data_IF_225025966972
#
_entry.id   IF_225025966972
#
_cell.length_a   1.000
_cell.length_b   1.000
_cell.length_c   1.000
_cell.angle_alpha   90.00
_cell.angle_beta   90.00
_cell.angle_gamma   90.00
#
_symmetry.space_group_name_H-M   'P 1'
#
loop_
_entity.id
_entity.type
_entity.pdbx_description
1 polymer ?
#
# COMPACT_ATOMS: atom_id res chain seq x y z
N UNK A 1 13.47 19.54 24.91
CA UNK A 1 14.08 17.93 24.91
C UNK A 1 12.77 17.52 24.82
N UNK A 2 12.60 16.12 23.74
CA UNK A 2 11.10 15.01 24.46
C UNK A 2 12.01 14.27 25.56
N UNK A 3 10.73 14.42 26.56
CA UNK A 3 11.20 13.47 27.97
C UNK A 3 11.69 12.28 27.53
N UNK A 4 12.53 11.33 28.04
CA UNK A 4 12.89 10.35 27.67
C UNK A 4 12.18 9.27 27.37
N UNK A 5 10.73 9.14 28.25
CA UNK A 5 9.60 7.97 27.69
C UNK A 5 8.93 8.47 26.37
N UNK A 6 9.25 9.64 25.78
CA UNK A 6 8.63 10.18 24.56
C UNK A 6 9.58 9.67 23.14
N UNK A 7 10.99 9.24 23.67
CA UNK A 7 11.62 8.79 22.66
C UNK A 7 11.78 7.69 22.51
N UNK A 8 11.45 6.43 23.45
CA UNK A 8 11.24 5.15 24.08
C UNK A 8 9.65 5.17 23.28
N UNK A 9 8.94 5.67 23.56
CA UNK A 9 7.34 5.32 22.89
C UNK A 9 8.17 5.61 20.52
N UNK A 10 8.33 7.04 20.87
CA UNK A 10 8.49 7.34 19.04
C UNK A 10 9.55 5.73 18.26
N UNK A 11 10.40 5.09 18.93
CA UNK A 11 11.12 3.83 18.92
C UNK A 11 10.37 2.67 18.83
N UNK A 12 9.30 2.80 19.47
CA UNK A 12 8.42 1.68 19.22
C UNK A 12 7.38 1.79 18.61
N UNK A 13 6.63 2.91 18.46
CA UNK A 13 5.92 3.29 17.10
C UNK A 13 6.63 2.57 15.87
N UNK A 14 7.87 2.81 15.25
CA UNK A 14 8.92 2.83 13.94
C UNK A 14 8.71 1.23 14.42
N UNK A 15 9.56 0.66 14.92
CA UNK A 15 8.89 -1.12 15.23
C UNK A 15 7.81 -1.13 14.68
N UNK A 16 6.71 -0.89 15.62
CA UNK A 16 5.32 -1.45 15.42
C UNK A 16 4.77 -1.19 13.73
N UNK A 17 5.31 0.23 12.99
CA UNK A 17 5.10 0.55 11.48
C UNK A 17 5.82 -0.47 10.79
N UNK A 18 7.45 -0.84 11.27
CA UNK A 18 8.31 -1.29 10.03
C UNK A 18 7.21 -2.85 10.19
N UNK A 19 7.39 -3.44 11.58
CA UNK A 19 6.35 -4.96 11.63
C UNK A 19 5.25 -4.98 10.93
N UNK A 20 4.72 -4.07 11.35
CA UNK A 20 3.21 -3.88 9.99
C UNK A 20 3.37 -4.33 8.47
N UNK A 21 4.45 -3.44 8.01
CA UNK A 21 4.95 -3.34 6.54
C UNK A 21 5.47 -4.76 5.93
N UNK A 22 6.72 -4.87 6.98
CA UNK A 22 7.34 -6.29 6.70
C UNK A 22 6.12 -7.52 6.33
N UNK A 23 5.35 -8.04 7.95
CA UNK A 23 4.26 -8.93 7.76
C UNK A 23 3.49 -8.64 6.19
N UNK A 24 2.90 -7.66 5.84
CA UNK A 24 2.36 -7.44 4.86
C UNK A 24 3.53 -8.06 3.39
N UNK A 25 4.54 -7.56 3.44
CA UNK A 25 5.50 -7.95 2.79
C UNK A 25 5.77 -9.29 2.92
N UNK A 26 6.16 -9.74 3.80
CA UNK A 26 6.32 -11.42 3.39
C UNK A 26 5.53 -12.38 2.87
N UNK A 27 4.21 -11.84 3.11
CA UNK A 27 3.08 -12.86 2.97
C UNK A 27 2.86 -12.75 0.96
N UNK A 28 3.38 -11.42 0.22
CA UNK A 28 3.28 -11.39 -1.50
C UNK A 28 3.83 -12.46 -1.96
N UNK A 29 4.93 -12.95 -2.32
CA UNK A 29 5.60 -13.65 -3.01
C UNK A 29 5.10 -15.40 -2.15
N UNK A 30 4.26 -15.44 -1.58
CA UNK A 30 3.53 -17.06 -1.37
C UNK A 30 2.06 -17.04 -1.21
N UNK A 31 1.84 -15.89 -1.52
CA UNK A 31 0.11 -15.87 -1.20
C UNK A 31 -0.49 -16.53 -2.63
N UNK A 32 -0.03 -16.36 -3.41
CA UNK A 32 -0.40 -17.31 -5.12
C UNK A 32 -0.27 -18.59 -4.90
N UNK A 33 0.64 -19.51 -4.51
CA UNK A 33 0.55 -20.83 -3.86
C UNK A 33 -0.22 -21.58 -3.11
N UNK A 34 -0.30 -20.67 -2.10
CA UNK A 34 -1.18 -20.79 -0.76
C UNK A 34 -2.83 -20.89 -1.63
N UNK A 35 -3.23 -19.69 -2.40
CA UNK A 35 -4.23 -20.02 -3.00
C UNK A 35 -4.67 -21.14 -3.80
N UNK A 36 -3.57 -21.59 -4.48
CA UNK A 36 -3.70 -22.20 -5.95
C UNK A 36 -3.41 -23.96 -5.37
N UNK A 37 -2.81 -24.09 -4.36
CA UNK A 37 -3.15 -25.27 -3.19
C UNK A 37 -4.51 -25.61 -2.69
N UNK A 38 -5.04 -24.31 -1.80
CA UNK A 38 -6.60 -24.39 -1.32
C UNK A 38 -7.34 -24.73 -2.26
N UNK A 39 -7.50 -24.34 -3.88
CA UNK A 39 -8.49 -24.26 -5.16
C UNK A 39 -7.96 -25.48 -5.57
N UNK A 40 -6.65 -26.73 -5.58
CA UNK A 40 -6.44 -27.18 -6.50
C UNK A 40 -6.51 -27.07 -7.79
N UNK A 41 -6.50 -25.98 -8.18
CA UNK A 41 -6.11 -25.17 -9.80
C UNK A 41 -5.23 -24.57 -9.73
N UNK A 42 -4.85 -23.32 -11.24
CA UNK A 42 -3.87 -23.03 -11.66
C UNK A 42 -3.35 -22.39 -10.95
N UNK A 43 -2.41 -21.09 -11.42
CA UNK A 43 -1.99 -19.85 -11.06
C UNK A 43 -3.04 -18.92 -11.52
N UNK A 44 -3.33 -19.16 -12.35
CA UNK A 44 -4.18 -18.20 -13.42
C UNK A 44 -5.56 -18.83 -13.08
N UNK A 45 -6.05 -19.06 -12.36
CA UNK A 45 -7.21 -19.71 -11.58
C UNK A 45 -7.27 -19.16 -10.25
N UNK A 46 -6.21 -19.16 -9.46
CA UNK A 46 -5.48 -18.51 -8.26
C UNK A 46 -5.87 -16.41 -8.19
N UNK A 47 -5.49 -16.37 -9.24
CA UNK A 47 -5.36 -14.79 -9.07
C UNK A 47 -7.03 -13.97 -9.09
N UNK A 48 -7.99 -14.46 -9.56
CA UNK A 48 -9.19 -13.86 -8.64
C UNK A 48 -9.25 -13.81 -7.76
N UNK A 49 -9.32 -14.76 -7.22
CA UNK A 49 -9.28 -15.19 -5.71
C UNK A 49 -8.41 -14.21 -4.60
N UNK A 50 -7.20 -14.00 -4.54
CA UNK A 50 -6.54 -12.72 -4.59
C UNK A 50 -7.05 -11.39 -4.64
N UNK A 51 -7.09 -11.02 -5.82
CA UNK A 51 -8.82 -9.69 -5.93
C UNK A 51 -9.48 -9.71 -5.36
N UNK A 52 -9.87 -11.03 -5.07
CA UNK A 52 -11.64 -10.92 -3.84
C UNK A 52 -10.71 -10.75 -2.56
N UNK A 53 -9.85 -11.06 -1.83
CA UNK A 53 -9.62 -11.44 -0.54
C UNK A 53 -8.48 -9.87 -0.62
N UNK A 54 -8.26 -9.34 -1.44
CA UNK A 54 -7.51 -7.67 -1.25
C UNK A 54 -8.84 -7.01 -1.37
N UNK A 55 -9.81 -7.10 -2.19
CA UNK A 55 -10.90 -6.39 -1.94
C UNK A 55 -11.85 -6.49 -0.13
N UNK A 56 -12.37 -7.89 0.00
CA UNK A 56 -12.59 -8.08 1.42
C UNK A 56 -11.49 -7.39 2.23
N UNK A 57 -9.78 -7.29 2.39
CA UNK A 57 -9.35 -6.25 3.35
C UNK A 57 -9.50 -4.69 3.27
N UNK A 58 -9.67 -4.58 1.71
CA UNK A 58 -9.35 -3.27 1.65
C UNK A 58 -10.37 -2.45 1.77
N UNK A 59 -12.15 -3.04 1.39
CA UNK A 59 -13.17 -2.52 2.01
C UNK A 59 -13.42 -2.97 3.26
N UNK A 60 -13.18 -3.72 4.39
CA UNK A 60 -13.41 -3.21 5.55
C UNK A 60 -12.07 -2.52 6.19
N UNK A 61 -10.91 -1.91 6.06
CA UNK A 61 -10.28 -1.19 6.37
C UNK A 61 -10.83 0.17 6.03
N UNK A 62 -11.19 0.16 4.63
CA UNK A 62 -12.10 1.32 4.48
C UNK A 62 -13.10 1.95 5.29
N UNK A 63 -13.95 1.42 5.27
CA UNK A 63 -15.12 1.40 6.06
C UNK A 63 -14.40 1.43 7.45
N UNK A 64 -14.06 0.72 8.00
CA UNK A 64 -13.42 0.49 9.72
C UNK A 64 -12.48 1.59 9.95
N UNK A 65 -11.69 2.25 9.53
CA UNK A 65 -10.51 3.13 9.55
C UNK A 65 -11.10 4.35 10.15
N UNK A 66 -12.02 5.26 9.88
CA UNK A 66 -12.70 6.18 10.59
C UNK A 66 -13.15 5.82 11.45
N UNK A 67 -13.89 5.09 11.88
CA UNK A 67 -14.59 4.14 13.19
C UNK A 67 -13.11 3.79 14.39
N UNK A 68 -12.39 3.06 13.37
CA UNK A 68 -10.82 3.21 14.71
C UNK A 68 -10.33 4.03 14.82
N UNK A 69 -10.40 4.77 14.10
CA UNK A 69 -9.68 6.33 14.56
C UNK A 69 -10.72 7.29 15.67
N UNK A 70 -12.09 6.71 15.37
CA UNK A 70 -12.66 7.64 16.47
C UNK A 70 -12.58 7.00 18.09
N UNK A 71 -12.47 5.79 17.51
CA UNK A 71 -12.66 4.69 18.91
C UNK A 71 -11.23 4.87 19.89
N UNK A 72 -10.11 5.47 18.84
CA UNK A 72 -8.79 5.55 19.51
C UNK A 72 -8.66 7.06 19.80
N UNK A 73 -9.48 7.99 19.53
CA UNK A 73 -9.84 9.62 20.40
C UNK A 73 -10.71 9.42 21.57
N UNK A 74 -11.39 8.02 21.22
CA UNK A 74 -12.12 8.06 22.78
C UNK A 74 -11.37 7.23 24.17
N UNK A 75 -11.14 6.26 23.60
CA UNK A 75 -10.81 5.03 24.55
C UNK A 75 -8.97 5.77 24.63
N UNK A 76 -8.23 6.22 23.66
CA UNK A 76 -6.79 6.09 23.72
C UNK A 76 -6.20 5.44 22.70
N UNK A 77 -4.80 5.91 22.54
CA UNK A 77 -4.29 5.21 21.59
C UNK A 77 -3.57 3.91 21.45
N UNK A 78 -3.29 3.77 22.90
CA UNK A 78 -2.75 2.74 23.05
C UNK A 78 -3.33 1.68 23.28
N UNK A 79 -4.74 0.90 23.75
CA UNK A 79 -5.39 -0.32 23.77
C UNK A 79 -5.85 -0.12 21.76
N UNK A 80 -5.81 0.58 21.03
CA UNK A 80 -6.70 0.24 19.84
C UNK A 80 -4.96 -0.24 18.91
N UNK A 81 -4.24 0.26 19.13
CA UNK A 81 -2.92 0.05 18.63
C UNK A 81 -2.62 -1.03 19.03
N UNK A 82 -2.54 -2.00 19.88
CA UNK A 82 -2.35 -3.31 20.53
C UNK A 82 -3.65 -4.25 20.17
N UNK A 83 -4.80 -3.63 20.22
CA UNK A 83 -5.71 -4.91 19.21
C UNK A 83 -5.82 -4.72 18.25
N UNK A 84 -5.47 -3.66 17.01
CA UNK A 84 -4.85 -3.64 15.76
C UNK A 84 -3.53 -5.60 15.34
N UNK A 85 -2.91 -4.88 16.29
CA UNK A 85 -1.63 -5.81 16.06
C UNK A 85 -1.91 -7.31 16.40
N UNK A 86 -3.10 -7.75 17.48
CA UNK A 86 -3.46 -9.10 17.89
C UNK A 86 -4.43 -9.42 16.94
N UNK A 87 -5.18 -8.38 16.10
CA UNK A 87 -5.64 -8.71 14.40
C UNK A 87 -5.06 -9.01 13.78
N UNK A 88 -3.94 -8.05 13.09
CA UNK A 88 -2.75 -9.09 12.45
C UNK A 88 -2.57 -10.21 12.47
N UNK A 89 -1.88 -10.74 14.29
CA UNK A 89 -1.27 -11.82 14.61
C UNK A 89 -1.90 -13.43 14.62
N UNK A 90 -3.53 -12.31 14.71
CA UNK A 90 -4.67 -13.74 14.44
C UNK A 90 -5.03 -14.02 12.82
N UNK A 91 -4.88 -13.11 11.86
CA UNK A 91 -4.82 -12.89 10.45
C UNK A 91 -4.00 -13.92 9.92
N UNK A 92 -2.75 -13.69 10.09
CA UNK A 92 -1.99 -14.35 9.43
C UNK A 92 -1.72 -15.83 10.12
N UNK A 93 -2.31 -16.11 11.44
CA UNK A 93 -2.91 -17.63 11.50
C UNK A 93 -3.81 -18.06 11.01
N UNK A 94 -4.72 -17.39 10.57
CA UNK A 94 -5.82 -17.89 9.53
C UNK A 94 -5.62 -18.55 8.47
N UNK A 95 -4.44 -17.16 8.08
CA UNK A 95 -3.98 -17.69 6.49
C UNK A 95 -2.49 -18.97 6.52
N UNK A 96 -1.65 -19.21 7.93
CA UNK A 96 -0.85 -20.10 8.08
C UNK A 96 -1.72 -21.63 7.98
N UNK A 97 -2.75 -21.55 8.94
CA UNK A 97 -3.62 -22.78 9.21
C UNK A 97 -5.28 -22.83 8.56
N UNK A 98 -5.06 -22.08 7.35
CA UNK A 98 -6.17 -21.85 6.23
C UNK A 98 -6.47 -23.47 6.15
N UNK A 99 -7.55 -23.98 6.59
CA UNK A 99 -8.14 -25.10 6.10
C UNK A 99 -9.03 -25.02 4.35
N UNK A 100 -9.33 -24.16 4.03
CA UNK A 100 -9.71 -23.58 2.54
C UNK A 100 -10.20 -22.35 2.72
N UNK A 101 -10.31 -21.92 1.00
CA UNK A 101 -10.24 -20.23 0.72
C UNK A 101 -10.87 -19.47 1.54
N UNK A 102 -11.96 -19.58 2.02
CA UNK A 102 -13.25 -19.19 2.88
C UNK A 102 -12.50 -18.78 4.49
N UNK A 103 -11.46 -19.35 4.59
CA UNK A 103 -10.70 -19.13 5.77
C UNK A 103 -10.17 -17.94 5.89
N UNK A 104 -9.20 -17.56 4.30
CA UNK A 104 -8.78 -16.48 3.87
C UNK A 104 -9.35 -15.44 3.82
N UNK A 105 -10.81 -15.41 3.03
CA UNK A 105 -11.63 -14.55 3.64
C UNK A 105 -11.91 -13.82 5.03
N UNK A 106 -12.01 -15.09 5.97
CA UNK A 106 -12.18 -14.57 7.57
C UNK A 106 -11.39 -13.79 7.85
N UNK A 107 -10.27 -14.49 7.93
CA UNK A 107 -8.54 -13.65 8.09
C UNK A 107 -8.57 -12.15 7.68
N UNK A 108 -8.84 -12.25 5.83
CA UNK A 108 -8.91 -10.82 5.37
C UNK A 108 -10.24 -9.77 5.89
N UNK A 109 -11.08 -10.04 6.00
CA UNK A 109 -11.84 -9.24 6.66
C UNK A 109 -11.66 -8.66 8.18
N UNK A 110 -11.40 -9.61 9.09
CA UNK A 110 -10.72 -9.28 10.18
C UNK A 110 -9.29 -8.48 10.20
N UNK A 111 -8.42 -8.66 9.46
CA UNK A 111 -7.29 -7.72 9.38
C UNK A 111 -7.88 -6.33 8.69
N UNK A 112 -8.72 -6.39 8.05
CA UNK A 112 -9.29 -4.96 6.93
C UNK A 112 -9.71 -4.21 8.44
N UNK A 113 -10.47 -5.04 9.09
CA UNK A 113 -11.36 -4.06 10.27
C UNK A 113 -9.87 -3.65 11.41
N UNK A 114 -9.39 -4.92 11.73
CA UNK A 114 -8.37 -4.46 12.75
C UNK A 114 -6.70 -3.38 12.12
N UNK A 115 -7.05 -3.15 10.58
CA UNK A 115 -5.70 -2.58 10.00
C UNK A 115 -5.80 -1.42 10.31
N UNK A 116 -6.38 -0.28 11.27
CA UNK A 116 -6.32 0.87 11.46
C UNK A 116 -5.03 1.04 12.11
N UNK A 117 -3.83 0.56 12.81
CA UNK A 117 -2.73 0.75 13.19
C UNK A 117 -2.43 1.49 12.94
N UNK A 118 -2.20 1.78 11.14
CA UNK A 118 -1.61 2.83 10.81
C UNK A 118 -1.87 4.45 11.20
N UNK A 119 -3.54 4.78 10.71
CA UNK A 119 -3.93 6.08 11.15
C UNK A 119 -3.73 6.19 12.78
N UNK A 120 -3.79 5.31 13.56
CA UNK A 120 -3.55 5.35 14.98
C UNK A 120 -2.07 5.72 15.50
N UNK A 121 -1.21 4.99 15.20
CA UNK A 121 0.15 5.11 14.89
C UNK A 121 0.30 6.58 14.43
N UNK A 122 -0.08 7.23 13.42
CA UNK A 122 0.25 8.52 13.12
C UNK A 122 -0.35 9.44 13.76
N UNK A 123 -1.40 8.81 14.11
CA UNK A 123 -2.18 9.93 15.37
C UNK A 123 -1.49 9.86 16.60
N UNK A 124 -0.90 8.85 17.36
CA UNK A 124 0.46 8.60 18.49
C UNK A 124 1.31 9.63 18.01
N UNK A 125 2.20 9.40 16.88
CA UNK A 125 3.08 10.60 16.23
C UNK A 125 2.72 11.73 16.66
N UNK A 126 1.51 12.12 16.27
CA UNK A 126 1.39 13.65 16.27
C UNK A 126 1.20 13.92 17.85
N UNK A 127 0.59 13.61 18.81
CA UNK A 127 0.22 13.53 19.93
C UNK A 127 1.58 13.71 20.23
N UNK A 128 2.76 12.79 20.83
CA UNK A 128 3.45 13.04 21.29
C UNK A 128 5.06 13.80 20.28
N UNK A 129 4.34 14.31 19.19
CA UNK A 129 5.20 15.52 18.71
C UNK A 129 5.32 16.77 18.80
N UNK A 130 6.94 17.38 19.07
CA UNK A 130 6.73 19.25 19.18
C UNK A 130 6.05 19.39 17.95
N UNK A 131 5.71 20.58 17.52
CA UNK A 131 5.58 21.27 16.31
C UNK A 131 6.66 21.21 15.45
N UNK A 132 8.08 21.59 16.03
CA UNK A 132 9.58 21.48 15.24
C UNK A 132 10.15 19.92 14.55
N UNK A 133 9.20 18.86 15.47
CA UNK A 133 9.97 17.69 15.06
C UNK A 133 8.77 17.06 14.57
N UNK A 134 7.22 17.04 14.49
CA UNK A 134 6.47 16.52 14.09
C UNK A 134 6.96 15.91 12.20
N UNK A 135 7.25 16.80 11.43
CA UNK A 135 7.67 16.57 10.18
C UNK A 135 8.61 15.48 10.47
N UNK A 136 9.47 15.44 11.13
CA UNK A 136 10.89 14.47 10.97
C UNK A 136 10.08 13.12 11.36
N UNK A 137 9.58 13.32 12.48
CA UNK A 137 8.70 11.96 12.57
C UNK A 137 8.33 11.09 12.40
N UNK A 138 7.50 12.21 11.40
CA UNK A 138 5.99 11.68 10.30
C UNK A 138 6.99 11.27 9.40
N UNK A 139 8.39 11.61 9.02
CA UNK A 139 9.51 10.65 8.08
C UNK A 139 9.62 9.46 8.90
N UNK A 140 9.48 9.02 9.57
CA UNK A 140 10.41 7.44 10.22
C UNK A 140 9.05 6.53 9.74
N UNK A 141 7.71 6.98 9.21
CA UNK A 141 6.69 6.58 8.71
C UNK A 141 7.48 5.79 7.30
N UNK A 142 7.83 7.17 6.53
CA UNK A 142 7.94 6.15 5.54
C UNK A 142 9.45 5.14 5.34
N UNK A 143 10.38 5.69 6.11
CA UNK A 143 11.78 4.83 6.28
C UNK A 143 11.16 3.24 6.94
N UNK A 144 9.76 3.28 7.76
CA UNK A 144 9.13 1.95 8.38
C UNK A 144 8.97 1.31 7.20
N UNK A 145 8.41 2.19 5.96
CA UNK A 145 7.52 1.44 4.57
C UNK A 145 8.23 1.02 3.65
N UNK A 146 9.81 1.66 3.90
CA UNK A 146 10.70 1.12 2.56
C UNK A 146 11.31 -0.03 3.15
N UNK A 147 12.42 0.09 4.10
CA UNK A 147 12.61 -0.93 4.63
C UNK A 147 11.79 -2.53 5.00
N UNK A 148 11.03 -2.37 5.14
CA UNK A 148 9.61 -2.97 5.37
C UNK A 148 9.03 -3.76 4.10
N UNK A 149 9.12 -2.89 3.08
CA UNK A 149 8.90 -3.50 1.65
C UNK A 149 9.66 -3.80 0.90
N UNK A 150 11.19 -3.34 1.49
CA UNK A 150 12.62 -4.19 0.87
C UNK A 150 12.92 -5.34 1.68
N UNK A 151 12.84 -5.73 2.92
CA UNK A 151 13.18 -6.87 3.92
C UNK A 151 12.13 -7.91 3.83
N UNK A 152 10.91 -7.11 3.80
CA UNK A 152 10.03 -8.20 4.04
C UNK A 152 9.41 -9.13 2.79
N UNK A 153 9.26 -8.98 1.63
CA UNK A 153 9.30 -10.00 0.59
C UNK A 153 10.80 -10.83 0.47
N UNK A 154 11.56 -10.37 0.43
CA UNK A 154 12.90 -11.13 0.92
C UNK A 154 12.95 -12.49 1.83
N UNK A 155 12.63 -11.89 3.30
CA UNK A 155 12.21 -13.07 4.07
C UNK A 155 11.00 -14.02 3.47
N UNK A 156 9.70 -13.59 2.86
CA UNK A 156 9.03 -13.81 2.38
C UNK A 156 9.46 -15.09 1.27
N UNK A 157 10.05 -14.65 0.52
CA UNK A 157 10.14 -15.54 -0.65
C UNK A 157 11.24 -16.51 0.01
N UNK A 158 12.41 -16.62 0.89
CA UNK A 158 13.26 -17.33 1.18
C UNK A 158 12.67 -18.59 2.41
N UNK A 159 11.67 -18.38 3.52
CA UNK A 159 10.81 -19.14 4.02
C UNK A 159 9.95 -19.41 3.03
N UNK A 160 9.23 -19.16 2.28
CA UNK A 160 8.18 -19.77 1.63
C UNK A 160 8.88 -20.88 0.39
N UNK A 161 10.28 -20.39 -0.03
CA UNK A 161 10.70 -21.42 -0.44
C UNK A 161 11.37 -22.93 0.10
N UNK A 162 10.93 -23.27 1.46
CA UNK A 162 11.07 -24.11 2.29
C UNK A 162 9.74 -24.82 2.49
N UNK A 163 8.76 -23.40 3.07
CA UNK A 163 7.58 -24.19 3.16
C UNK A 163 6.87 -22.82 2.89
N UNK A 164 5.67 -22.99 2.37
CA UNK A 164 4.59 -22.10 2.26
C UNK A 164 3.61 -21.57 3.58
N UNK A 165 3.76 -22.23 4.54
CA UNK A 165 3.39 -21.68 5.79
C UNK A 165 4.07 -20.70 6.74
N UNK A 166 5.56 -21.30 6.13
CA UNK A 166 6.72 -20.43 7.56
C UNK A 166 6.64 -18.88 7.14
N UNK A 167 6.76 -18.03 5.71
CA UNK A 167 6.22 -16.85 6.05
C UNK A 167 4.62 -16.02 6.81
N UNK A 168 4.20 -17.00 6.92
CA UNK A 168 2.76 -16.52 7.28
C UNK A 168 3.15 -16.60 9.15
N UNK A 169 3.58 -17.81 9.55
CA UNK A 169 4.09 -18.42 10.98
C UNK A 169 4.95 -16.69 11.22
N UNK A 170 6.03 -16.79 10.58
CA UNK A 170 6.72 -15.42 10.86
C UNK A 170 6.22 -14.26 11.20
N UNK A 171 5.10 -13.71 10.39
CA UNK A 171 4.36 -12.51 9.91
C UNK A 171 3.84 -13.01 11.42
N UNK A 172 3.22 -14.01 12.11
CA UNK A 172 2.09 -13.77 13.08
C UNK A 172 3.19 -13.45 14.36
N UNK A 173 4.41 -14.31 14.44
CA UNK A 173 5.15 -13.94 15.78
C UNK A 173 5.67 -12.73 15.81
N UNK A 174 6.31 -12.19 14.72
CA UNK A 174 6.58 -10.73 14.38
C UNK A 174 5.13 -9.90 14.91
N UNK A 175 4.04 -9.88 14.48
CA UNK A 175 3.21 -9.25 15.19
C UNK A 175 2.44 -9.74 16.31
N UNK A 176 2.64 -10.51 16.95
CA UNK A 176 2.36 -10.93 18.42
C UNK A 176 3.09 -10.34 19.21
N UNK A 177 4.78 -11.14 19.18
CA UNK A 177 5.32 -10.43 19.81
C UNK A 177 5.58 -9.22 20.12
N UNK A 178 5.79 -8.24 19.53
CA UNK A 178 5.15 -6.97 18.72
C UNK A 178 4.13 -6.55 20.22
N UNK A 179 2.92 -7.19 19.45
CA UNK A 179 1.60 -6.67 20.40
C UNK A 179 2.54 -7.22 22.20
N UNK A 180 2.99 -7.93 22.30
CA UNK A 180 3.10 -8.33 23.53
C UNK A 180 4.17 -7.16 24.38
N UNK A 181 5.27 -6.84 23.23
CA UNK A 181 6.23 -6.15 23.42
C UNK A 181 5.23 -4.04 24.02
N UNK A 182 4.54 -3.78 23.23
CA UNK A 182 3.68 -2.97 23.40
C UNK A 182 3.04 -3.11 24.66
N UNK A 183 2.37 -4.02 24.91
CA UNK A 183 1.53 -4.20 26.05
C UNK A 183 2.56 -3.64 27.57
N UNK A 184 3.54 -4.03 27.87
CA UNK A 184 4.28 -3.85 28.78
C UNK A 184 4.99 -2.57 28.61
N UNK A 185 5.34 -1.76 26.89
CA UNK A 185 6.56 -0.66 27.16
C UNK A 185 5.73 0.64 26.61
N UNK A 186 4.37 0.26 25.79
CA UNK A 186 3.87 1.48 24.91
C UNK A 186 2.92 1.85 26.28
N UNK A 187 3.69 3.26 26.71
CA UNK A 187 2.57 4.31 27.46
C UNK A 187 1.43 4.98 26.48
N UNK A 188 0.58 5.40 27.25
CA UNK A 188 -0.68 6.05 26.32
C UNK A 188 -0.45 7.40 26.33
N UNK A 189 -0.51 7.82 24.79
CA UNK A 189 -0.11 8.99 24.48
C UNK A 189 -1.55 10.42 24.82
N UNK A 190 -2.68 10.02 24.65
CA UNK A 190 -3.56 10.86 24.49
C UNK A 190 -4.39 10.60 26.06
N UNK A 191 -4.00 12.00 26.57
CA UNK A 191 -4.52 12.13 27.96
C UNK A 191 -6.02 11.88 28.20
N UNK A 192 -6.48 11.62 29.13
CA UNK A 192 -8.20 11.24 29.60
C UNK A 192 -9.05 12.44 29.03
N UNK A 193 -8.44 13.96 29.42
CA UNK A 193 -8.85 15.38 29.68
C UNK A 193 -8.92 15.77 27.89
N UNK A 194 -8.01 15.12 26.83
CA UNK A 194 -8.01 15.29 25.43
C UNK A 194 -8.60 14.57 24.62
N UNK A 195 -9.35 13.37 25.62
CA UNK A 195 -10.18 12.56 24.66
C UNK A 195 -11.98 12.87 24.33
N UNK A 196 -12.09 12.70 23.06
CA UNK A 196 -13.47 12.59 22.37
C UNK A 196 -14.53 12.25 22.50
N UNK A 197 -15.76 12.47 22.80
CA UNK A 197 -16.82 11.62 22.58
C UNK A 197 -16.75 10.72 21.13
N UNK A 198 -17.23 9.84 20.73
CA UNK A 198 -17.21 8.76 19.93
C UNK A 198 -18.79 9.76 19.10
N UNK A 199 -18.56 10.00 17.88
CA UNK A 199 -19.16 10.51 16.65
C UNK A 199 -19.51 9.54 15.94
N UNK A 200 -20.50 9.47 15.25
CA UNK A 200 -20.63 8.97 13.73
C UNK A 200 -20.81 9.84 12.87
N UNK A 201 -20.82 10.59 13.10
CA UNK A 201 -20.84 11.94 11.77
C UNK A 201 -19.28 12.02 11.31
N UNK A 202 -18.51 11.71 12.43
CA UNK A 202 -16.77 11.48 12.15
C UNK A 202 -16.20 10.48 11.53
N UNK A 203 -16.97 9.29 11.30
CA UNK A 203 -17.01 7.90 11.20
C UNK A 203 -17.59 7.64 9.57
N UNK A 204 -17.54 8.74 8.80
CA UNK A 204 -17.88 8.69 7.51
C UNK A 204 -17.09 9.11 6.23
N UNK A 205 -16.88 8.16 5.63
CA UNK A 205 -15.27 7.99 4.51
C UNK A 205 -15.88 8.62 3.08
N UNK A 206 -17.43 9.13 3.20
CA UNK A 206 -17.53 9.12 1.80
C UNK A 206 -17.80 10.36 2.17
N UNK A 207 -18.28 11.57 2.96
CA UNK A 207 -18.33 12.68 2.88
C UNK A 207 -16.49 13.07 2.15
N UNK A 208 -15.52 12.83 2.61
CA UNK A 208 -14.20 13.57 2.03
C UNK A 208 -14.55 13.44 0.67
N UNK A 209 -15.14 12.21 -0.07
CA UNK A 209 -15.04 12.51 -1.95
C UNK A 209 -15.98 13.46 -2.37
N UNK A 210 -17.15 13.38 -1.81
CA UNK A 210 -17.57 15.24 -2.16
C UNK A 210 -17.07 16.12 -1.91
N UNK A 211 -16.17 16.40 -0.87
CA UNK A 211 -16.00 17.65 -0.93
C UNK A 211 -15.22 18.05 -2.27
N UNK A 212 -14.01 17.06 -2.70
CA UNK A 212 -13.13 17.01 -3.50
C UNK A 212 -13.73 18.10 -4.73
N UNK A 213 -15.24 18.13 -4.76
CA UNK A 213 -15.83 19.06 -5.97
C UNK A 213 -16.02 20.37 -5.75
N UNK A 214 -15.54 20.62 -4.55
CA UNK A 214 -15.11 21.99 -4.34
C UNK A 214 -14.22 22.76 -4.76
N UNK A 215 -13.21 21.85 -5.31
CA UNK A 215 -11.91 22.43 -6.42
C UNK A 215 -11.90 22.22 -8.00
N UNK A 216 -12.73 23.00 -8.15
CA UNK A 216 -12.93 22.76 -9.85
C UNK A 216 -11.05 22.56 -10.49
N UNK A 217 -10.52 23.38 -10.05
CA UNK A 217 -8.97 23.55 -10.51
C UNK A 217 -7.82 22.40 -10.21
N UNK A 218 -8.58 21.33 -8.92
CA UNK A 218 -7.85 20.20 -8.98
C UNK A 218 -8.18 18.98 -8.88
N UNK A 219 -9.42 18.83 -9.77
CA UNK A 219 -10.17 17.90 -9.76
C UNK A 219 -9.63 17.16 -11.09
N UNK A 220 -9.27 17.07 -11.89
CA UNK A 220 -8.40 16.87 -13.26
C UNK A 220 -7.16 16.44 -12.81
N UNK A 221 -6.24 16.57 -11.84
CA UNK A 221 -5.15 16.21 -11.10
C UNK A 221 -5.37 15.26 -10.10
N UNK A 222 -6.78 15.49 -9.35
CA UNK A 222 -7.36 13.97 -8.39
C UNK A 222 -7.90 13.05 -9.25
N UNK A 223 -8.46 13.72 -10.34
CA UNK A 223 -8.66 12.12 -11.43
C UNK A 223 -7.25 11.55 -11.69
N UNK A 224 -6.38 12.36 -12.07
CA UNK A 224 -5.36 12.00 -12.95
C UNK A 224 -4.20 11.06 -11.71
N UNK A 225 -4.02 11.70 -10.43
CA UNK A 225 -3.74 10.89 -9.38
C UNK A 225 -4.59 9.52 -8.92
N UNK A 226 -5.71 9.36 -9.30
CA UNK A 226 -6.44 7.92 -9.04
C UNK A 226 -6.14 7.06 -10.14
N UNK A 227 -6.11 7.34 -11.40
CA UNK A 227 -5.64 6.72 -12.53
C UNK A 227 -4.13 6.43 -12.29
N UNK A 228 -3.20 7.13 -11.65
CA UNK A 228 -2.14 6.68 -11.18
C UNK A 228 -1.62 5.08 -10.51
N UNK A 229 -2.54 5.19 -9.29
CA UNK A 229 -2.69 4.29 -8.36
C UNK A 229 -3.50 3.53 -8.51
N UNK A 230 -4.81 3.09 -9.47
CA UNK A 230 -5.44 2.48 -10.21
C UNK A 230 -4.51 1.66 -11.28
N UNK A 231 -3.35 2.43 -11.71
CA UNK A 231 -2.59 1.60 -13.05
C UNK A 231 -1.89 0.67 -12.04
N UNK A 232 -0.98 1.60 -10.96
CA UNK A 232 0.11 0.55 -9.98
C UNK A 232 -0.55 -0.47 -9.31
N UNK A 233 -1.92 -0.78 -9.45
CA UNK A 233 -2.44 -1.69 -8.98
C UNK A 233 -2.11 -3.10 -9.87
N UNK A 234 -1.44 -3.29 -11.35
CA UNK A 234 -1.39 -4.16 -12.15
C UNK A 234 -0.25 -4.23 -11.80
N UNK A 235 0.67 -3.81 -11.11
CA UNK A 235 2.29 -4.48 -10.66
C UNK A 235 1.92 -5.24 -9.10
N UNK A 236 1.17 -4.29 -8.71
CA UNK A 236 0.77 -4.50 -6.74
C UNK A 236 0.03 -5.71 -6.76
N UNK A 237 -0.87 -6.19 -7.44
CA UNK A 237 -1.68 -7.14 -7.75
C UNK A 237 -1.06 -8.61 -8.48
N UNK A 238 -0.64 -8.29 -9.81
CA UNK A 238 -0.48 -9.19 -10.60
C UNK A 238 0.96 -9.83 -10.52
N UNK A 239 2.36 -8.82 -10.09
CA UNK A 239 3.44 -9.08 -9.91
C UNK A 239 3.83 -10.53 -10.02
N UNK A 240 3.58 -11.38 -8.65
CA UNK A 240 3.59 -12.53 -8.22
C UNK A 240 3.17 -13.26 -8.98
N UNK A 241 1.75 -12.98 -9.49
CA UNK A 241 1.01 -14.25 -10.41
C UNK A 241 2.03 -14.69 -11.89
N UNK A 242 2.13 -13.29 -12.36
CA UNK A 242 2.93 -12.89 -13.90
C UNK A 242 4.28 -13.77 -13.50
N UNK A 243 4.82 -13.01 -12.87
CA UNK A 243 6.32 -13.78 -12.64
C UNK A 243 6.50 -15.23 -12.41
N UNK A 244 5.69 -15.93 -11.79
CA UNK A 244 5.44 -17.71 -11.47
C UNK A 244 4.96 -18.32 -12.92
N UNK A 245 3.93 -17.18 -13.51
CA UNK A 245 3.24 -17.91 -14.73
C UNK A 245 3.84 -18.05 -15.97
N UNK A 246 4.71 -16.94 -16.47
CA UNK A 246 5.23 -16.63 -17.19
C UNK A 246 6.80 -17.10 -17.47
N UNK A 247 7.76 -16.92 -16.00
CA UNK A 247 9.01 -16.82 -15.94
C UNK A 247 9.72 -18.47 -14.84
N UNK A 248 8.52 -18.96 -14.24
CA UNK A 248 8.12 -20.09 -13.71
C UNK A 248 9.33 -19.78 -12.54
N UNK A 249 9.40 -18.51 -11.82
CA UNK A 249 10.21 -18.51 -10.96
C UNK A 249 9.65 -18.65 -9.50
N UNK A 250 10.03 -19.36 -8.70
CA UNK A 250 10.12 -19.73 -7.32
C UNK A 250 9.74 -18.71 -6.42
N UNK A 251 9.79 -18.91 -4.97
CA UNK A 251 9.26 -17.75 -4.03
C UNK A 251 10.69 -17.19 -4.03
N UNK A 252 11.63 -17.49 -3.90
CA UNK A 252 12.87 -16.50 -3.66
C UNK A 252 13.24 -15.57 -4.60
N UNK A 253 13.09 -16.08 -6.19
CA UNK A 253 12.87 -14.99 -7.11
C UNK A 253 12.10 -13.82 -6.88
N UNK A 254 11.09 -14.15 -6.62
CA UNK A 254 9.79 -13.01 -6.35
C UNK A 254 10.10 -12.51 -4.87
N UNK A 255 10.71 -12.82 -4.40
CA UNK A 255 11.26 -12.08 -3.33
C UNK A 255 12.07 -11.40 -3.61
N UNK A 256 13.41 -11.70 -4.19
CA UNK A 256 13.98 -10.55 -4.86
C UNK A 256 14.19 -9.21 -5.57
N UNK A 257 12.95 -9.87 -6.22
CA UNK A 257 12.48 -8.79 -6.86
C UNK A 257 11.97 -7.90 -6.56
N UNK A 258 11.22 -7.77 -5.51
CA UNK A 258 10.43 -7.04 -4.98
C UNK A 258 10.89 -6.18 -3.51
N UNK A 259 12.16 -6.69 -2.90
CA UNK A 259 13.15 -6.42 -2.65
C UNK A 259 13.84 -5.06 -3.40
N UNK A 260 14.01 -5.54 -4.96
CA UNK A 260 14.79 -4.72 -5.76
C UNK A 260 14.17 -3.60 -6.06
N UNK A 261 12.63 -3.56 -6.40
CA UNK A 261 11.91 -2.71 -6.31
C UNK A 261 11.72 -1.74 -5.06
N UNK A 262 11.51 -2.46 -3.59
CA UNK A 262 11.83 -1.46 -2.68
C UNK A 262 13.12 -0.62 -2.22
N UNK A 263 14.41 -1.28 -3.08
CA UNK A 263 15.85 -0.88 -3.01
C UNK A 263 15.39 0.96 -3.75
N UNK A 264 14.75 0.07 -5.10
CA UNK A 264 14.42 1.68 -6.27
C UNK A 264 13.41 2.58 -5.59
N UNK A 265 12.62 2.48 -4.91
CA UNK A 265 11.72 3.33 -4.22
C UNK A 265 12.54 4.15 -4.01
N UNK A 266 13.25 3.83 -2.89
CA UNK A 266 14.02 4.19 -1.85
C UNK A 266 14.89 5.23 -2.44
N UNK A 267 15.69 4.75 -3.19
CA UNK A 267 16.56 5.40 -3.96
C UNK A 267 15.67 6.77 -4.39
N UNK A 268 14.64 6.52 -5.38
CA UNK A 268 14.48 7.25 -6.30
C UNK A 268 13.51 8.33 -5.37
N UNK A 269 12.09 7.81 -4.18
CA UNK A 269 11.79 8.76 -3.23
C UNK A 269 12.22 9.53 -2.35
N UNK A 270 13.69 8.76 -1.61
CA UNK A 270 14.47 9.26 -0.73
C UNK A 270 15.30 10.42 -1.05
N UNK A 271 15.89 10.22 -2.31
CA UNK A 271 17.35 10.79 -3.38
C UNK A 271 16.58 11.75 -4.17
N UNK A 272 16.13 11.04 -5.34
CA UNK A 272 16.23 11.38 -6.52
C UNK A 272 15.10 12.26 -6.54
N UNK A 273 14.01 12.55 -5.74
CA UNK A 273 12.91 13.27 -5.77
C UNK A 273 13.50 14.79 -5.58
N UNK A 274 14.02 14.75 -4.65
CA UNK A 274 15.10 16.02 -3.78
C UNK A 274 15.86 17.01 -4.32
N UNK A 275 16.36 16.06 -6.20
CA UNK A 275 17.11 16.60 -7.01
C UNK A 275 16.34 16.99 -8.02
N UNK A 276 15.82 16.22 -8.81
CA UNK A 276 14.92 16.02 -9.82
C UNK A 276 13.67 17.46 -9.59
N UNK A 277 13.08 17.37 -8.83
CA UNK A 277 11.47 18.18 -8.63
C UNK A 277 11.94 19.76 -8.68
N UNK A 278 13.21 20.14 -8.11
CA UNK A 278 13.47 21.53 -8.04
C UNK A 278 14.49 22.24 -9.34
N UNK A 279 15.09 21.02 -10.16
CA UNK A 279 15.72 21.36 -11.26
C UNK A 279 14.58 21.31 -12.14
N UNK A 280 13.64 20.71 -13.05
CA UNK A 280 13.00 20.70 -14.26
C UNK A 280 11.33 20.95 -13.35
N UNK A 281 11.31 21.10 -12.02
CA UNK A 281 10.07 21.83 -11.93
C UNK A 281 9.00 20.89 -11.52
N UNK A 282 8.26 20.64 -10.85
CA UNK A 282 6.65 19.69 -10.55
C UNK A 282 5.54 19.65 -11.90
N UNK A 283 5.68 20.32 -12.75
CA UNK A 283 4.49 20.12 -13.55
C UNK A 283 5.41 19.04 -14.86
N UNK A 284 6.68 19.12 -14.98
CA UNK A 284 7.55 18.34 -15.99
C UNK A 284 8.07 17.20 -15.70
N UNK A 285 7.95 17.21 -13.63
CA UNK A 285 8.34 16.05 -13.39
C UNK A 285 7.00 15.08 -13.16
N UNK A 286 5.66 15.46 -12.84
CA UNK A 286 4.48 14.87 -13.17
C UNK A 286 4.60 13.95 -14.54
N UNK A 287 4.76 14.92 -15.72
CA UNK A 287 4.26 14.64 -17.32
C UNK A 287 5.61 13.66 -17.49
N UNK A 288 7.05 13.76 -17.25
CA UNK A 288 7.61 12.90 -17.38
C UNK A 288 7.72 11.69 -16.60
N UNK A 289 7.55 11.65 -15.25
CA UNK A 289 7.24 10.19 -14.63
C UNK A 289 6.09 9.23 -14.72
N UNK A 290 5.06 10.07 -15.23
CA UNK A 290 4.18 9.30 -15.42
C UNK A 290 4.27 8.58 -17.14
N UNK A 291 5.01 9.32 -17.88
CA UNK A 291 5.03 8.64 -19.17
C UNK A 291 6.21 7.63 -18.88
N UNK A 292 7.37 7.91 -18.01
CA UNK A 292 8.29 6.61 -17.27
C UNK A 292 7.76 5.30 -17.22
N UNK A 293 6.27 5.69 -15.71
CA UNK A 293 5.60 4.60 -15.59
C UNK A 293 5.13 3.87 -16.50
N UNK A 294 4.32 4.58 -17.78
CA UNK A 294 3.59 3.71 -18.55
C UNK A 294 4.55 3.38 -19.44
N UNK A 295 5.84 3.55 -20.27
CA UNK A 295 6.78 2.97 -20.84
C UNK A 295 7.35 1.68 -19.83
N UNK A 296 7.87 1.48 -18.63
CA UNK A 296 8.17 0.64 -17.77
C UNK A 296 6.68 -0.56 -17.49
N UNK A 297 5.75 -0.27 -17.67
CA UNK A 297 4.54 -1.05 -17.82
C UNK A 297 4.78 -1.64 -19.09
N UNK A 298 4.61 -0.90 -20.69
CA UNK A 298 4.69 -1.35 -21.55
C UNK A 298 5.85 -3.08 -21.54
N UNK A 299 6.87 -2.44 -21.18
CA UNK A 299 8.29 -3.41 -20.90
C UNK A 299 7.75 -4.61 -20.21
N UNK A 300 7.39 -3.89 -19.05
CA UNK A 300 6.74 -6.11 -18.43
C UNK A 300 5.77 -6.22 -19.50
N UNK A 301 4.90 -6.01 -19.45
CA UNK A 301 3.72 -6.50 -20.39
C UNK A 301 4.65 -7.19 -21.92
N UNK A 302 4.99 -6.77 -22.18
CA UNK A 302 6.20 -7.91 -23.41
C UNK A 302 7.53 -7.98 -23.15
N UNK A 303 8.07 -8.26 -21.60
CA UNK A 303 9.17 -8.62 -21.49
C UNK A 303 9.06 -10.41 -21.64
N UNK A 304 9.98 -10.88 -22.31
CA UNK A 304 10.40 -12.23 -22.42
C UNK A 304 10.88 -13.21 -21.96
N UNK A 305 11.94 -12.26 -21.38
CA UNK A 305 12.94 -13.31 -20.10
C UNK A 305 13.07 -12.81 -18.63
N UNK A 306 13.18 -13.74 -17.81
CA UNK A 306 12.79 -13.35 -16.38
C UNK A 306 13.71 -12.22 -16.27
N UNK A 307 15.29 -11.94 -16.25
CA UNK A 307 15.98 -11.15 -15.90
C UNK A 307 15.42 -9.74 -16.21
N UNK A 308 14.71 -9.30 -17.39
CA UNK A 308 14.39 -7.99 -18.18
C UNK A 308 13.56 -7.63 -17.04
N UNK A 309 12.82 -7.72 -16.23
CA UNK A 309 12.12 -7.65 -15.06
C UNK A 309 12.42 -6.60 -14.18
N UNK A 310 13.80 -7.00 -13.89
CA UNK A 310 15.14 -6.49 -12.79
C UNK A 310 15.40 -4.99 -13.62
N UNK A 311 15.50 -5.83 -15.22
CA UNK A 311 16.15 -4.27 -15.75
C UNK A 311 15.12 -2.97 -16.15
N UNK A 312 13.85 -3.75 -16.42
CA UNK A 312 12.67 -2.67 -16.41
C UNK A 312 11.73 -2.44 -15.10
N UNK A 313 12.09 -2.63 -14.34
CA UNK A 313 11.71 -1.95 -12.73
C UNK A 313 12.55 -0.66 -12.88
N UNK A 314 13.75 -0.42 -13.48
CA UNK A 314 14.15 0.77 -13.16
C UNK A 314 13.73 1.85 -13.99
N UNK A 315 12.82 2.38 -15.35
CA UNK A 315 12.33 3.00 -15.82
C UNK A 315 11.12 3.17 -14.95
N UNK A 316 10.34 2.00 -14.51
CA UNK A 316 9.35 1.72 -13.63
C UNK A 316 9.26 2.84 -12.45
N UNK A 317 10.40 2.53 -11.63
CA UNK A 317 10.23 3.11 -10.28
C UNK A 317 10.46 4.49 -10.66
N UNK A 318 11.47 5.20 -11.53
CA UNK A 318 11.87 6.40 -11.69
C UNK A 318 10.55 7.16 -12.03
N UNK A 319 9.34 6.41 -12.49
CA UNK A 319 8.30 6.90 -12.73
C UNK A 319 7.41 7.52 -11.59
N UNK A 320 8.02 6.99 -10.26
CA UNK A 320 7.63 7.22 -8.99
C UNK A 320 7.88 8.60 -8.95
N UNK A 321 8.52 9.65 -9.24
CA UNK A 321 8.33 11.30 -9.01
C UNK A 321 6.91 11.32 -9.42
N UNK A 322 6.28 10.68 -10.09
CA UNK A 322 4.93 11.54 -10.40
C UNK A 322 3.89 11.44 -9.68
N UNK A 323 4.14 10.24 -8.74
CA UNK A 323 2.91 10.47 -7.15
C UNK A 323 2.68 12.24 -6.17
N UNK A 324 4.27 12.16 -5.72
CA UNK A 324 4.46 13.39 -4.79
C UNK A 324 4.63 13.91 -5.94
N UNK A 325 5.06 14.74 -6.72
CA UNK A 325 4.74 15.86 -7.44
C UNK A 325 3.32 16.12 -7.36
N UNK A 326 2.70 15.07 -8.10
CA UNK A 326 1.07 15.68 -8.19
C UNK A 326 0.28 15.94 -7.12
N UNK A 327 0.92 15.35 -5.97
CA UNK A 327 -0.44 15.77 -4.39
C UNK A 327 0.79 17.00 -3.92
N UNK A 328 2.20 17.33 -4.21
CA UNK A 328 2.58 18.59 -4.23
C UNK A 328 1.82 19.71 -4.77
N UNK A 329 1.70 19.48 -6.25
CA UNK A 329 1.12 20.89 -7.02
C UNK A 329 -0.22 20.80 -6.83
N UNK A 330 -1.15 19.84 -5.94
CA UNK A 330 -2.26 20.11 -5.76
C UNK A 330 -2.27 20.54 -4.70
N UNK A 331 -1.87 20.05 -3.19
CA UNK A 331 -1.54 21.06 -2.32
C UNK A 331 -1.13 22.37 -2.23
N UNK A 332 -0.09 23.02 -3.03
CA UNK A 332 0.12 23.91 -3.25
C UNK A 332 -1.30 25.10 -4.37
N UNK A 333 -2.06 24.33 -4.87
CA UNK A 333 -2.86 25.34 -5.72
C UNK A 333 -4.47 25.56 -4.41
N UNK A 334 -4.43 24.88 -3.04
CA UNK A 334 -5.72 24.80 -1.76
C UNK A 334 -4.95 25.76 -0.89
N UNK A 335 -6.01 26.58 -0.08
CA UNK A 335 -5.73 27.43 1.29
C UNK A 335 -5.08 26.44 2.11
N UNK A 336 -4.31 26.71 2.90
CA UNK A 336 -3.66 26.30 4.32
C UNK A 336 -4.85 25.52 4.96
N UNK A 337 -6.04 26.32 5.56
CA UNK A 337 -7.07 25.80 6.36
C UNK A 337 -8.11 25.16 5.45
N UNK A 338 -7.77 24.25 3.95
CA UNK A 338 -8.43 23.46 3.47
C UNK A 338 -7.58 21.98 3.33
N UNK A 339 -6.45 22.25 3.78
CA UNK A 339 -5.54 21.14 3.20
C UNK A 339 -6.26 19.49 3.91
N UNK A 340 -6.30 19.54 5.10
CA UNK A 340 -7.25 18.97 5.59
C UNK A 340 -8.51 17.94 4.46
N UNK A 341 -9.24 18.97 4.33
CA UNK A 341 -10.27 18.13 3.03
C UNK A 341 -9.60 17.82 1.96
N UNK A 342 -8.66 18.02 1.40
CA UNK A 342 -8.21 18.04 0.32
C UNK A 342 -7.41 16.60 0.39
N UNK A 343 -6.28 16.71 1.30
CA UNK A 343 -5.96 15.23 1.77
C UNK A 343 -6.89 13.95 2.29
N UNK A 344 -7.75 14.60 2.76
CA UNK A 344 -8.98 13.43 2.87
C UNK A 344 -9.73 13.13 1.82
N UNK A 345 -9.77 14.03 0.66
CA UNK A 345 -10.31 13.64 -0.51
C UNK A 345 -9.46 12.30 -1.15
N UNK A 346 -8.18 12.69 -1.41
CA UNK A 346 -7.71 12.23 -2.16
C UNK A 346 -7.02 11.03 -1.70
N UNK A 347 -6.96 10.60 -0.44
CA UNK A 347 -6.88 9.50 0.28
C UNK A 347 -8.26 8.27 0.11
N UNK A 348 -9.12 9.12 -0.11
CA UNK A 348 -10.31 7.74 -0.28
C UNK A 348 -10.46 7.73 -1.75
N UNK A 349 -9.84 8.54 -2.76
CA UNK A 349 -9.69 8.41 -4.25
C UNK A 349 -8.44 6.92 -4.15
N UNK A 350 -7.51 7.15 -3.44
CA UNK A 350 -6.90 5.88 -3.12
C UNK A 350 -7.05 4.83 -2.63
N UNK A 351 -7.62 5.25 -1.70
CA UNK A 351 -8.75 3.60 -1.22
C UNK A 351 -9.87 3.38 -2.23
N UNK A 352 -10.16 3.83 -3.22
CA UNK A 352 -11.39 3.24 -4.27
C UNK A 352 -10.44 2.55 -5.44
N UNK A 353 -9.06 2.63 -5.30
CA UNK A 353 -8.05 2.11 -6.31
C UNK A 353 -7.37 1.06 -5.81
N UNK A 354 -7.13 0.81 -4.69
CA UNK A 354 -6.93 -0.23 -3.94
C UNK A 354 -8.00 -1.16 -3.37
N UNK A 355 -9.29 -0.54 -3.31
CA UNK A 355 -10.77 -1.96 -3.53
C UNK A 355 -11.23 -2.21 -5.09
N UNK A 356 -10.99 -1.62 -6.05
CA UNK A 356 -11.38 -2.04 -7.21
C UNK A 356 -10.35 -2.26 -8.18
N UNK A 357 -8.68 -1.95 -7.65
CA UNK A 357 -7.74 -2.14 -8.59
C UNK A 357 -7.30 -3.47 -8.97
N UNK A 358 -6.77 -4.37 -7.54
CA UNK A 358 -6.74 -5.86 -7.68
C UNK A 358 -7.31 -6.04 -8.34
N UNK A 359 -9.16 -6.13 -8.41
CA UNK A 359 -10.01 -6.81 -9.07
C UNK A 359 -9.60 -6.78 -10.82
N UNK A 360 -9.93 -5.99 -11.07
CA UNK A 360 -9.87 -5.22 -12.30
C UNK A 360 -8.45 -6.17 -13.13
N UNK A 361 -7.36 -5.91 -12.65
CA UNK A 361 -5.84 -6.59 -12.71
C UNK A 361 -5.85 -7.93 -12.58
N UNK A 362 -6.50 -9.02 -11.56
CA UNK A 362 -6.44 -9.86 -11.34
C UNK A 362 -7.17 -10.87 -12.73
N UNK A 363 -8.29 -10.14 -12.41
CA UNK A 363 -9.27 -10.92 -13.49
C UNK A 363 -8.87 -10.45 -15.00
N UNK A 364 -8.14 -9.59 -15.28
CA UNK A 364 -7.78 -9.73 -16.32
C UNK A 364 -6.65 -10.52 -16.85
N UNK A 365 -5.74 -10.40 -16.13
CA UNK A 365 -4.56 -11.77 -15.66
C UNK A 365 -5.43 -12.91 -16.41
N UNK A 366 -6.14 -13.48 -15.62
CA UNK A 366 -6.80 -14.88 -15.18
C UNK A 366 -7.36 -14.59 -17.02
N UNK A 367 -8.13 -14.03 -17.29
CA UNK A 367 -8.61 -13.82 -18.88
C UNK A 367 -7.90 -14.44 -19.67
N UNK A 368 -6.48 -13.62 -19.95
CA UNK A 368 -5.87 -13.74 -20.99
C UNK A 368 -4.86 -14.80 -20.50
N UNK A 369 -4.64 -15.19 -19.48
CA UNK A 369 -3.71 -16.43 -19.14
C UNK A 369 -4.73 -17.84 -18.86
N UNK A 370 -6.10 -18.09 -18.68
CA UNK A 370 -6.64 -19.44 -18.76
C UNK A 370 -6.28 -20.09 -20.33
N UNK A 371 -6.14 -21.64 -20.03
CA UNK A 371 -6.46 -22.11 -21.43
C UNK A 371 -7.97 -21.89 -22.08
N UNK A 372 -7.34 -22.19 -23.57
CA UNK A 372 -8.24 -21.45 -24.41
C UNK A 372 -9.03 -19.75 -24.61
N UNK A 373 -7.68 -18.92 -23.76
CA UNK A 373 -8.22 -17.98 -24.28
C UNK A 373 -7.72 -17.28 -25.82
N UNK A 374 -8.84 -16.40 -26.29
CA UNK A 374 -8.26 -16.00 -27.17
C UNK A 374 -7.24 -15.26 -28.24
N UNK A 375 -6.46 -14.98 -27.17
CA UNK A 375 -5.31 -14.66 -27.09
C UNK A 375 -4.82 -14.79 -25.55
N UNK A 376 -3.14 -15.66 -25.66
CA UNK A 376 -2.70 -15.50 -24.42
C UNK A 376 -1.94 -14.32 -24.21
N UNK A 377 -2.06 -13.80 -23.36
CA UNK A 377 -1.12 -12.82 -23.03
C UNK A 377 -0.75 -12.28 -21.73
N UNK A 378 -0.02 -12.62 -20.60
CA UNK A 378 -0.03 -12.63 -19.60
C UNK A 378 -0.23 -11.01 -19.38
N UNK A 379 0.63 -10.31 -20.22
CA UNK A 379 1.07 -8.78 -19.60
C UNK A 379 0.10 -8.08 -19.74
N UNK A 380 -0.97 -8.72 -19.89
CA UNK A 380 -2.55 -7.76 -19.99
C UNK A 380 -2.56 -6.42 -18.91
N UNK A 381 -2.52 -6.85 -17.79
CA UNK A 381 -2.68 -6.17 -16.75
C UNK A 381 -1.64 -5.11 -16.99
N UNK A 382 -0.52 -4.87 -16.91
CA UNK A 382 0.78 -3.97 -17.47
C UNK A 382 0.19 -3.25 -18.42
N UNK A 383 -0.40 -3.74 -19.64
CA UNK A 383 -0.92 -2.89 -20.82
C UNK A 383 -1.69 -2.10 -20.43
N UNK A 384 -2.88 -2.62 -19.45
CA UNK A 384 -3.82 -1.65 -19.22
C UNK A 384 -3.74 -0.72 -18.53
N UNK A 385 -2.73 -0.93 -17.36
CA UNK A 385 -2.02 -0.14 -16.58
C UNK A 385 -1.26 0.91 -17.17
N UNK A 386 -0.51 0.86 -18.23
CA UNK A 386 0.09 1.16 -19.49
C UNK A 386 -0.71 2.59 -20.03
N UNK A 387 -2.00 2.56 -20.24
CA UNK A 387 -2.68 3.01 -20.61
C UNK A 387 -3.86 4.10 -20.07
N UNK A 388 -3.42 3.55 -18.79
CA UNK A 388 -4.06 4.48 -17.59
C UNK A 388 -3.30 5.49 -17.38
N UNK A 389 -2.19 5.10 -16.99
CA UNK A 389 -0.89 6.17 -17.10
C UNK A 389 -0.68 6.97 -18.15
N UNK A 390 -0.74 7.09 -19.03
CA UNK A 390 -1.10 7.84 -20.25
C UNK A 390 -2.02 8.75 -20.40
N UNK A 391 -3.26 7.77 -20.33
CA UNK A 391 -4.66 9.01 -19.58
C UNK A 391 -4.59 10.06 -18.93
N UNK A 392 -3.80 9.36 -17.57
CA UNK A 392 -3.45 10.17 -16.46
C UNK A 392 -2.04 11.38 -16.80
N UNK A 393 -1.40 11.01 -17.74
CA UNK A 393 -0.71 12.12 -18.57
C UNK A 393 -0.94 13.16 -18.70
N UNK A 394 -2.00 12.70 -20.08
CA UNK A 394 -2.89 13.57 -21.03
C UNK A 394 -3.77 14.00 -19.94
N UNK A 395 -4.64 13.70 -19.21
CA UNK A 395 -5.13 14.72 -18.07
C UNK A 395 -4.48 15.41 -17.24
N UNK A 396 -3.69 15.41 -16.84
CA UNK A 396 -2.17 16.29 -15.78
C UNK A 396 -1.99 17.54 -16.96
N UNK A 397 -0.89 17.15 -18.01
CA UNK A 397 -1.39 18.00 -19.27
C UNK A 397 -1.85 19.25 -19.02
N UNK A 398 -3.83 18.60 -19.68
CA UNK A 398 -4.78 19.56 -20.06
C UNK A 398 -4.94 20.31 -18.75
N UNK A 399 -4.82 19.56 -17.15
CA UNK A 399 -5.20 20.84 -16.34
C UNK A 399 -4.49 21.44 -15.86
N UNK A 400 -2.69 21.91 -15.79
CA UNK A 400 -1.90 23.07 -16.51
C UNK A 400 -2.27 23.66 -17.39
N UNK A 401 -2.70 23.49 -18.46
CA UNK A 401 -3.42 24.54 -19.13
C UNK A 401 -4.45 25.46 -19.19
N UNK A 402 -5.22 24.56 -18.35
CA UNK A 402 -6.58 25.67 -17.90
C UNK A 402 -6.66 26.25 -16.45
N UNK A 403 -5.46 26.06 -16.12
CA UNK A 403 -5.01 26.95 -14.57
C UNK A 403 -4.10 27.72 -15.12
#
# INVERSE_FOLDING_TARGET
>A
MLQPKGQAALGFIFVTLFIDVLGFGIIIPVLPQLIQHLIHGSISEAAPYAGLLALAYASMQFLFSPLIGNLSDKFGRRPVLLSSLLGFGIDYLFLAFAPSIGWLFVGRVIAGITGASFTTASAYIADISTPEKRAANFGLVGVAFGLGFIIGPVIGGILGSYNTQYPFLAAAAFALLNATYGFFILPESLPVENRRPFSWLRANPIGSLVQLNKYKAVIGLAVSLFLVYFAVQSVQSVWTFYTIEKFHWNNAWVGYSLGFVGLMVAIVQGGLIRVIIPKIGQERSIWIGLLLYSFGLVLFAFASKGWMMFAFLVPYCLGGIAGPALQGYMSNSVPANEQGELQGGLTSLVSLSTIFGPILMTWSFAYFTKPGAPVQFPGAPFAIGAVLMLLSALLAIRSFKRN
#
